data_IF_032879733095
#
_entry.id   IF_032879733095
#
_cell.length_a   1.000
_cell.length_b   1.000
_cell.length_c   1.000
_cell.angle_alpha   90.00
_cell.angle_beta   90.00
_cell.angle_gamma   90.00
#
_symmetry.space_group_name_H-M   'P 1'
#
loop_
_entity.id
_entity.type
_entity.pdbx_description
1 polymer ?
#
# COMPACT_ATOMS: atom_id res chain seq x y z
N UNK A 1 7.14 -44.78 13.91
CA UNK A 1 7.41 -43.74 13.95
C UNK A 1 7.57 -42.37 13.17
N UNK A 2 6.38 -41.90 12.96
CA UNK A 2 6.49 -40.29 11.97
C UNK A 2 7.46 -39.44 12.48
N UNK A 3 8.10 -39.04 12.23
CA UNK A 3 8.98 -37.86 12.46
C UNK A 3 7.86 -36.39 11.99
N UNK A 4 7.21 -36.16 12.99
CA UNK A 4 6.82 -34.25 12.49
C UNK A 4 7.57 -34.11 12.04
N UNK A 5 7.59 -33.69 10.36
CA UNK A 5 8.56 -32.37 9.84
C UNK A 5 8.13 -31.75 10.43
N UNK A 6 9.07 -30.72 11.17
CA UNK A 6 8.93 -29.23 11.28
C UNK A 6 8.81 -28.29 10.50
N UNK A 7 7.43 -28.34 9.72
CA UNK A 7 6.94 -27.09 8.56
C UNK A 7 7.87 -25.68 8.93
N UNK A 8 8.47 -24.95 8.28
CA UNK A 8 8.43 -23.58 8.36
C UNK A 8 7.73 -23.06 8.64
N UNK A 9 7.44 -21.68 8.80
CA UNK A 9 6.36 -21.45 9.29
C UNK A 9 6.34 -19.58 8.15
N UNK A 10 5.38 -19.56 7.90
CA UNK A 10 4.74 -18.67 7.24
C UNK A 10 5.88 -17.51 6.87
N UNK A 11 5.95 -16.75 7.68
CA UNK A 11 6.92 -15.96 8.50
C UNK A 11 8.23 -16.06 7.28
N UNK A 12 8.53 -17.05 8.32
CA UNK A 12 10.37 -17.80 8.17
C UNK A 12 10.15 -17.41 6.28
N UNK A 13 9.15 -18.50 5.49
CA UNK A 13 9.66 -18.61 4.09
C UNK A 13 8.95 -17.16 3.30
N UNK A 14 8.31 -16.09 3.52
CA UNK A 14 8.02 -14.67 3.51
C UNK A 14 8.85 -13.95 3.96
N UNK A 15 10.22 -13.88 4.83
CA UNK A 15 11.27 -13.12 5.41
C UNK A 15 12.46 -13.56 4.26
N UNK A 16 12.33 -14.63 3.72
CA UNK A 16 13.25 -15.70 2.70
C UNK A 16 13.23 -15.30 1.27
N UNK A 17 11.93 -15.22 0.95
CA UNK A 17 11.36 -14.85 -0.06
C UNK A 17 11.07 -13.18 -0.65
N UNK A 18 11.60 -12.64 0.77
CA UNK A 18 11.40 -10.74 0.31
C UNK A 18 12.75 -10.44 1.07
N UNK A 19 14.06 -11.60 1.02
CA UNK A 19 15.58 -11.41 1.04
C UNK A 19 15.79 -10.69 2.60
N UNK A 20 14.71 -10.57 3.93
CA UNK A 20 15.18 -10.02 4.69
C UNK A 20 15.40 -10.87 6.13
N UNK A 21 16.08 -11.87 5.64
CA UNK A 21 16.12 -13.27 6.32
C UNK A 21 17.96 -12.58 6.56
N UNK A 22 18.69 -13.28 7.31
CA UNK A 22 20.57 -13.40 7.15
C UNK A 22 20.94 -14.52 6.59
N UNK A 23 22.35 -14.54 6.07
CA UNK A 23 22.79 -15.38 5.57
C UNK A 23 22.46 -17.00 6.08
N UNK A 24 22.82 -16.89 7.12
CA UNK A 24 22.79 -18.17 8.00
C UNK A 24 20.78 -19.16 7.78
N UNK A 25 20.09 -17.97 8.21
CA UNK A 25 18.33 -18.17 7.85
C UNK A 25 18.54 -19.04 6.57
N UNK A 26 19.22 -18.22 5.75
CA UNK A 26 18.39 -18.50 4.36
C UNK A 26 19.32 -19.78 3.95
N UNK A 27 20.42 -20.07 4.17
CA UNK A 27 21.01 -21.43 3.90
C UNK A 27 20.12 -22.34 4.90
N UNK A 28 19.32 -22.18 5.72
CA UNK A 28 18.82 -23.33 6.43
C UNK A 28 17.63 -23.65 6.23
N UNK A 29 17.08 -22.42 5.45
CA UNK A 29 15.80 -22.61 4.74
C UNK A 29 15.91 -23.12 2.92
N UNK A 30 16.94 -22.61 3.07
CA UNK A 30 17.21 -23.65 1.35
C UNK A 30 18.09 -25.00 2.03
N UNK A 31 18.22 -25.64 2.78
CA UNK A 31 18.63 -26.98 3.28
C UNK A 31 17.15 -27.93 3.45
N UNK A 32 16.59 -26.95 4.34
CA UNK A 32 14.79 -27.61 4.36
C UNK A 32 14.40 -27.69 3.17
N UNK A 33 14.25 -26.65 1.98
CA UNK A 33 13.37 -26.77 0.89
C UNK A 33 13.99 -27.91 -0.13
N UNK A 34 15.25 -28.21 0.24
CA UNK A 34 15.95 -29.26 -0.52
C UNK A 34 14.84 -30.66 -0.02
N UNK A 35 14.49 -30.72 1.03
CA UNK A 35 13.97 -32.14 1.54
C UNK A 35 12.47 -32.15 2.39
N UNK A 36 11.62 -31.02 1.77
CA UNK A 36 10.24 -30.93 2.38
C UNK A 36 9.69 -30.01 1.36
N UNK A 37 8.82 -30.73 0.40
CA UNK A 37 8.04 -30.55 -0.58
C UNK A 37 6.85 -29.66 -0.45
N UNK A 38 6.21 -30.15 0.93
CA UNK A 38 5.15 -29.29 0.92
C UNK A 38 5.54 -27.84 1.38
N UNK A 39 7.25 -27.34 2.22
CA UNK A 39 7.21 -26.02 2.26
C UNK A 39 8.18 -25.52 0.87
N UNK A 40 8.03 -26.41 -0.18
CA UNK A 40 8.55 -25.97 -1.35
C UNK A 40 7.10 -25.09 -2.03
N UNK A 41 5.99 -26.17 -1.80
CA UNK A 41 4.90 -25.73 -2.54
C UNK A 41 4.31 -24.41 -1.95
N UNK A 42 3.94 -24.23 -0.61
CA UNK A 42 3.88 -23.62 0.39
C UNK A 42 5.01 -21.64 -0.11
N UNK A 43 6.03 -21.92 -0.63
CA UNK A 43 6.75 -21.16 -1.14
C UNK A 43 6.30 -20.54 -2.57
N UNK A 44 5.80 -21.95 -3.42
CA UNK A 44 5.45 -21.38 -4.66
C UNK A 44 3.77 -20.23 -4.59
N UNK A 45 3.15 -20.59 -3.71
CA UNK A 45 2.27 -20.37 -3.42
C UNK A 45 2.08 -18.78 -2.91
N UNK A 46 3.13 -18.68 -1.57
CA UNK A 46 3.70 -17.15 -1.91
C UNK A 46 4.13 -16.53 -2.75
N UNK A 47 5.10 -16.88 -3.86
CA UNK A 47 5.71 -16.12 -5.04
C UNK A 47 4.33 -16.23 -5.79
N UNK A 48 3.74 -16.79 -6.14
CA UNK A 48 2.21 -17.01 -7.31
C UNK A 48 1.50 -15.78 -6.72
N UNK A 49 1.62 -15.49 -5.23
CA UNK A 49 0.30 -14.63 -4.71
C UNK A 49 1.07 -13.04 -4.78
N UNK A 50 2.54 -12.82 -4.75
CA UNK A 50 3.04 -11.74 -4.66
C UNK A 50 2.68 -11.29 -6.59
N UNK A 51 3.11 -12.16 -7.28
CA UNK A 51 2.77 -12.17 -8.44
C UNK A 51 1.81 -11.44 -9.01
N UNK A 52 0.20 -12.02 -8.31
CA UNK A 52 -0.69 -11.44 -8.67
C UNK A 52 -0.81 -10.38 -8.13
N UNK A 53 -0.72 -9.77 -6.95
CA UNK A 53 -0.58 -8.51 -6.44
C UNK A 53 0.14 -7.25 -7.34
N UNK A 54 1.42 -7.78 -7.44
CA UNK A 54 2.07 -7.06 -8.74
C UNK A 54 1.39 -6.78 -9.82
N UNK A 55 0.93 -8.21 -10.62
CA UNK A 55 -0.37 -7.95 -11.73
C UNK A 55 -1.20 -6.64 -11.85
N UNK A 56 -1.59 -6.60 -10.55
CA UNK A 56 -2.98 -6.01 -10.31
C UNK A 56 -2.72 -4.76 -9.53
N UNK A 57 -1.18 -4.46 -9.00
CA UNK A 57 -0.85 -2.91 -9.02
C UNK A 57 -0.39 -1.95 -10.15
N UNK A 58 0.07 -2.96 -11.13
CA UNK A 58 0.42 -2.72 -12.54
C UNK A 58 -0.96 -2.88 -13.54
N UNK A 59 -1.82 -2.74 -13.47
CA UNK A 59 -2.97 -3.05 -14.07
C UNK A 59 -3.72 -1.88 -13.11
N UNK A 60 -3.72 -1.02 -12.28
CA UNK A 60 -3.77 -0.08 -12.06
C UNK A 60 -5.25 -0.30 -11.31
N UNK A 61 -5.71 -1.84 -10.84
CA UNK A 61 -6.51 -2.03 -10.32
C UNK A 61 -7.34 -2.20 -8.52
N UNK A 62 -5.62 -1.81 -8.06
CA UNK A 62 -5.88 -2.08 -6.58
C UNK A 62 -5.47 -0.51 -5.86
N UNK A 63 -6.56 0.03 -4.87
CA UNK A 63 -6.05 1.13 -4.35
C UNK A 63 -5.88 0.70 -2.78
N UNK A 64 -4.52 0.83 -1.81
CA UNK A 64 -4.39 0.57 -0.82
C UNK A 64 -3.84 1.68 0.11
N UNK A 65 -3.93 1.65 1.43
CA UNK A 65 -2.88 2.23 2.47
C UNK A 65 -1.95 1.71 2.83
N UNK A 66 -0.91 1.50 2.67
CA UNK A 66 0.25 1.01 3.46
C UNK A 66 1.34 1.44 3.58
N UNK A 67 2.49 0.78 3.78
CA UNK A 67 4.00 1.30 5.00
C UNK A 67 5.11 2.08 3.33
N UNK A 68 5.96 2.58 4.00
CA UNK A 68 6.77 3.15 3.31
C UNK A 68 7.92 1.96 2.94
N UNK A 69 8.29 0.89 3.59
CA UNK A 69 8.92 -0.06 3.25
C UNK A 69 7.91 -0.88 1.83
N UNK A 70 7.01 -0.87 1.83
CA UNK A 70 6.08 -1.61 0.73
C UNK A 70 6.25 -0.95 -0.63
N UNK A 71 6.13 0.41 -0.60
CA UNK A 71 6.65 1.22 -1.25
C UNK A 71 7.50 1.17 -2.28
N UNK A 72 8.54 1.19 -1.57
CA UNK A 72 10.25 1.50 -1.50
C UNK A 72 10.57 -0.41 -2.24
N UNK A 73 9.45 -1.23 -1.85
CA UNK A 73 9.70 -2.45 -2.17
C UNK A 73 9.45 -2.48 -3.75
N UNK A 74 8.16 -2.08 -4.37
CA UNK A 74 7.87 -2.07 -4.83
C UNK A 74 8.58 -1.37 -6.52
N UNK A 75 8.86 -0.26 -5.82
CA UNK A 75 9.69 0.89 -6.43
C UNK A 75 11.32 0.20 -6.89
N UNK A 76 12.08 -1.00 -5.99
CA UNK A 76 13.10 -2.18 -6.39
C UNK A 76 12.76 -3.06 -7.36
N UNK A 77 11.52 -3.10 -7.93
CA UNK A 77 11.05 -4.12 -8.82
C UNK A 77 10.74 -3.85 -10.30
N UNK A 78 11.62 -2.60 -10.37
CA UNK A 78 11.32 -1.71 -11.53
C UNK A 78 9.73 -1.00 -11.88
N UNK A 79 8.71 -0.87 -11.48
CA UNK A 79 7.64 0.00 -11.10
C UNK A 79 8.01 1.25 -11.19
N UNK A 80 7.72 2.26 -12.26
CA UNK A 80 6.98 3.95 -12.08
C UNK A 80 6.85 4.04 -11.34
N UNK A 81 7.00 4.58 -10.08
CA UNK A 81 5.87 5.47 -8.81
C UNK A 81 6.05 7.18 -9.11
N UNK A 82 4.97 7.25 -9.54
CA UNK A 82 4.40 8.68 -9.54
C UNK A 82 4.14 9.06 -7.94
N UNK A 83 4.65 10.25 -7.33
CA UNK A 83 4.82 10.39 -5.85
C UNK A 83 4.10 11.86 -5.86
N UNK A 84 3.62 11.74 -4.94
CA UNK A 84 2.84 13.35 -4.35
C UNK A 84 2.74 13.36 -3.02
N UNK A 85 3.70 14.56 -2.15
CA UNK A 85 3.84 14.69 -1.07
C UNK A 85 3.01 15.86 -0.74
N UNK A 86 2.24 15.89 0.63
CA UNK A 86 0.76 16.77 1.06
C UNK A 86 1.24 17.12 2.03
N UNK A 87 2.05 18.37 2.60
CA UNK A 87 2.20 18.90 3.89
C UNK A 87 0.52 18.63 4.46
N UNK A 88 0.51 19.07 5.90
CA UNK A 88 -0.49 18.99 6.96
C UNK A 88 -1.53 19.79 6.05
N UNK A 89 -2.92 19.25 5.98
CA UNK A 89 -4.11 20.02 5.48
C UNK A 89 -3.23 20.03 3.98
N UNK A 90 -2.88 19.95 3.33
CA UNK A 90 -2.66 20.30 2.35
C UNK A 90 -3.12 20.17 0.80
N UNK A 91 -2.82 20.78 0.09
CA UNK A 91 -3.50 20.52 -1.44
C UNK A 91 -2.25 20.10 -2.56
N UNK A 92 -2.66 20.09 -3.42
CA UNK A 92 -1.75 19.55 -4.61
C UNK A 92 -2.46 19.32 -6.43
N UNK A 93 -1.61 19.91 -6.96
CA UNK A 93 -2.22 19.56 -8.62
C UNK A 93 -1.53 18.30 -9.05
N UNK A 94 -2.59 17.53 -9.18
CA UNK A 94 -1.53 15.90 -9.75
C UNK A 94 -2.69 15.16 -10.97
N UNK A 95 -1.69 14.62 -11.68
CA UNK A 95 -2.02 14.01 -12.74
C UNK A 95 -1.50 12.42 -13.03
N UNK A 96 -1.62 11.80 -13.66
CA UNK A 96 -0.88 10.54 -13.70
C UNK A 96 -0.81 10.77 -15.42
N UNK A 97 0.35 10.17 -15.75
CA UNK A 97 1.15 9.67 -17.32
C UNK A 97 0.78 8.36 -17.43
N UNK A 98 0.78 8.42 -19.27
CA UNK A 98 0.52 6.49 -19.46
C UNK A 98 1.18 6.02 -19.11
N UNK A 99 2.68 6.30 -18.90
CA UNK A 99 3.85 5.28 -18.36
C UNK A 99 4.23 5.15 -16.54
N UNK A 100 3.11 5.82 -16.27
CA UNK A 100 3.13 5.63 -14.28
C UNK A 100 2.70 3.82 -14.09
N UNK A 101 2.90 3.30 -13.23
CA UNK A 101 2.96 1.94 -13.05
C UNK A 101 2.23 2.10 -11.74
N UNK A 102 2.42 3.25 -10.54
CA UNK A 102 1.86 3.28 -9.62
C UNK A 102 1.99 5.07 -9.18
N UNK A 103 0.50 5.37 -8.57
CA UNK A 103 0.60 6.26 -8.06
C UNK A 103 0.27 6.97 -6.54
N UNK A 104 1.34 7.42 -6.09
CA UNK A 104 1.34 7.14 -4.31
C UNK A 104 1.51 8.72 -3.56
N UNK A 105 0.68 8.86 -3.35
CA UNK A 105 0.16 10.19 -2.09
C UNK A 105 0.61 10.02 -0.52
N UNK A 106 1.58 11.02 -0.17
CA UNK A 106 2.19 10.94 1.15
C UNK A 106 1.57 11.93 1.63
N UNK A 107 0.93 11.85 2.92
CA UNK A 107 0.06 12.58 3.96
C UNK A 107 0.47 13.20 5.18
N UNK A 108 1.41 14.01 5.43
CA UNK A 108 2.04 14.35 6.63
C UNK A 108 0.47 14.41 7.47
N UNK A 109 0.75 13.75 8.77
CA UNK A 109 -0.07 14.25 9.91
C UNK A 109 0.12 14.01 11.16
N UNK A 110 -0.52 14.78 11.82
CA UNK A 110 -0.01 14.54 13.64
C UNK A 110 -0.85 13.29 14.17
N UNK A 111 -0.06 12.02 13.57
CA UNK A 111 -0.43 10.84 14.46
C UNK A 111 0.25 10.31 15.47
N UNK A 112 0.29 11.12 16.46
CA UNK A 112 0.77 10.69 18.03
C UNK A 112 -0.28 10.65 18.69
N UNK A 113 -0.07 9.69 19.51
CA UNK A 113 -1.45 8.76 20.21
C UNK A 113 -2.23 8.69 19.79
N UNK A 114 -2.66 8.44 18.38
CA UNK A 114 -3.64 8.10 17.47
C UNK A 114 -3.28 6.06 17.45
N UNK A 115 -4.66 5.00 18.05
CA UNK A 115 -4.66 3.80 17.91
C UNK A 115 -5.35 3.19 16.80
N UNK A 116 -6.41 3.64 16.08
CA UNK A 116 -6.79 3.56 14.97
C UNK A 116 -7.25 4.90 14.42
N UNK A 117 -6.58 4.72 12.74
CA UNK A 117 -7.25 5.54 12.23
C UNK A 117 -8.44 5.21 10.73
N UNK A 118 -9.43 5.75 10.81
CA UNK A 118 -10.17 5.14 9.46
C UNK A 118 -9.71 7.05 8.21
N UNK A 119 -10.06 6.51 7.50
CA UNK A 119 -10.09 7.86 6.29
C UNK A 119 -11.57 8.12 5.12
N UNK A 120 -11.71 8.99 5.01
CA UNK A 120 -13.20 9.22 4.34
C UNK A 120 -12.57 10.27 2.68
N UNK A 121 -13.14 9.39 1.82
CA UNK A 121 -12.60 10.32 0.00
C UNK A 121 -14.05 11.07 0.06
N UNK A 122 -14.07 11.97 -0.72
CA UNK A 122 -15.08 12.65 -1.33
C UNK A 122 -15.06 13.13 -2.45
N UNK A 123 -15.39 13.02 -3.60
CA UNK A 123 -14.57 13.46 -5.33
C UNK A 123 -16.20 14.04 -5.70
N UNK A 124 -15.73 14.97 -6.21
CA UNK A 124 -16.85 16.23 -6.92
C UNK A 124 -17.20 15.99 -8.06
N UNK A 125 -17.43 14.67 -8.38
CA UNK A 125 -17.66 14.03 -9.89
C UNK A 125 -18.96 13.04 -8.89
N UNK A 126 -18.63 13.04 -7.95
CA UNK A 126 -20.28 11.87 -7.08
C UNK A 126 -20.48 12.78 -5.71
N UNK A 127 -21.61 14.06 -6.03
CA UNK A 127 -22.12 14.99 -5.02
C UNK A 127 -22.78 14.26 -3.92
N UNK A 128 -22.37 14.56 -2.77
CA UNK A 128 -23.25 13.66 -1.85
C UNK A 128 -22.76 12.66 -1.42
N UNK A 129 -22.08 11.68 -2.15
CA UNK A 129 -21.25 10.12 -1.89
C UNK A 129 -20.24 10.06 -1.31
N UNK A 130 -19.62 9.81 -0.03
CA UNK A 130 -18.91 9.41 0.48
C UNK A 130 -18.12 7.31 0.92
N UNK A 131 -16.97 7.78 0.34
CA UNK A 131 -16.46 6.67 0.20
C UNK A 131 -15.46 6.40 2.21
N UNK A 132 -16.00 5.73 2.71
CA UNK A 132 -15.32 5.35 3.68
C UNK A 132 -14.02 4.21 3.80
N UNK A 133 -13.08 4.37 4.09
CA UNK A 133 -11.72 3.11 4.65
C UNK A 133 -11.82 3.23 5.99
N UNK A 134 -12.15 1.54 6.42
CA UNK A 134 -11.70 1.37 8.04
C UNK A 134 -10.30 0.75 8.10
N UNK A 135 -9.70 1.44 9.50
CA UNK A 135 -8.46 0.67 10.15
C UNK A 135 -7.42 0.85 8.75
N UNK A 136 -7.17 1.62 8.72
CA UNK A 136 -6.20 2.37 7.59
C UNK A 136 -5.17 2.30 8.24
N UNK A 137 -3.72 1.29 7.93
CA UNK A 137 -2.95 0.80 7.98
C UNK A 137 -2.11 2.71 8.38
N UNK A 138 -1.14 2.98 9.24
CA UNK A 138 0.10 4.02 9.68
C UNK A 138 1.12 3.57 10.43
N UNK A 139 1.95 4.42 10.62
CA UNK A 139 3.22 4.15 11.45
C UNK A 139 3.38 6.00 12.19
N UNK A 140 2.89 5.84 13.31
CA UNK A 140 2.65 6.65 14.32
C UNK A 140 3.71 7.71 14.31
N UNK A 141 5.28 7.10 13.94
CA UNK A 141 6.38 7.43 14.26
C UNK A 141 6.59 8.19 12.36
N UNK A 142 6.44 7.52 11.69
CA UNK A 142 6.60 8.39 10.73
C UNK A 142 6.01 9.86 10.30
N UNK A 143 4.83 9.48 10.89
CA UNK A 143 3.70 11.66 10.77
C UNK A 143 3.37 11.48 9.82
N UNK A 144 3.16 9.75 8.74
CA UNK A 144 2.57 10.06 7.43
C UNK A 144 1.44 8.94 7.19
N UNK A 145 0.82 9.36 6.16
CA UNK A 145 0.10 8.18 5.41
C UNK A 145 0.82 8.09 3.97
N UNK A 146 0.36 7.05 3.98
CA UNK A 146 0.61 6.56 2.13
C UNK A 146 -0.12 5.91 1.64
N UNK A 147 -0.64 6.22 0.83
CA UNK A 147 -2.42 6.11 0.25
C UNK A 147 -1.60 5.82 -1.70
N UNK A 148 -2.01 4.33 -2.02
CA UNK A 148 -1.80 3.96 -3.28
C UNK A 148 -2.98 4.08 -3.76
N UNK A 149 -3.00 4.69 -5.25
CA UNK A 149 -4.36 5.06 -6.06
C UNK A 149 -4.68 3.86 -7.07
N UNK A 150 -5.87 3.40 -7.13
CA UNK A 150 -6.25 3.20 -8.60
C UNK A 150 -5.94 3.96 -9.51
N UNK A 151 -5.03 3.13 -10.40
CA UNK A 151 -4.75 4.23 -11.64
C UNK A 151 -5.05 3.77 -12.64
N UNK A 152 -5.12 2.93 -12.87
CA UNK A 152 -6.30 2.54 -14.47
C UNK A 152 -7.81 3.25 -14.05
N UNK A 153 -8.45 3.35 -12.63
CA UNK A 153 -9.83 4.47 -12.14
C UNK A 153 -9.51 5.88 -12.59
N UNK A 154 -7.98 6.52 -12.19
CA UNK A 154 -7.63 7.72 -11.71
C UNK A 154 -7.42 8.25 -13.28
N UNK A 155 -6.79 7.32 -14.29
CA UNK A 155 -6.39 7.55 -15.75
C UNK A 155 -7.99 7.55 -16.45
N UNK A 156 -9.04 7.55 -16.24
CA UNK A 156 -10.42 7.59 -16.69
C UNK A 156 -11.26 8.74 -16.39
N UNK A 157 -10.69 9.41 -15.21
CA UNK A 157 -12.10 10.23 -14.43
C UNK A 157 -11.25 11.90 -15.28
N UNK A 158 -12.36 12.50 -15.31
CA UNK A 158 -12.09 13.61 -15.97
C UNK A 158 -11.83 14.69 -14.87
N UNK A 159 -11.36 16.39 -15.51
CA UNK A 159 -10.66 17.30 -14.22
C UNK A 159 -11.93 17.14 -12.92
N UNK A 160 -11.35 16.54 -12.17
CA UNK A 160 -11.87 16.41 -10.86
C UNK A 160 -11.34 17.36 -9.31
N UNK A 161 -11.66 17.65 -8.28
CA UNK A 161 -11.60 17.22 -6.75
C UNK A 161 -11.59 16.26 -6.38
N UNK A 162 -10.69 15.50 -5.33
CA UNK A 162 -10.74 14.71 -4.46
C UNK A 162 -10.82 15.93 -3.24
N UNK A 163 -11.01 15.45 -2.22
CA UNK A 163 -10.99 15.61 -0.63
C UNK A 163 -10.44 14.21 0.08
N UNK A 164 -9.88 14.03 1.04
CA UNK A 164 -9.47 13.17 1.91
C UNK A 164 -9.29 13.57 3.14
N UNK A 165 -10.09 12.90 3.95
CA UNK A 165 -10.04 13.51 5.41
C UNK A 165 -9.83 12.01 6.32
N UNK A 166 -8.49 11.94 7.37
CA UNK A 166 -7.95 11.41 7.71
C UNK A 166 -8.76 11.86 9.55
N UNK A 167 -9.18 10.20 9.72
CA UNK A 167 -10.05 10.28 11.35
C UNK A 167 -9.34 9.08 11.83
N UNK A 168 -8.90 9.99 13.51
CA UNK A 168 -8.97 8.92 14.64
C UNK A 168 -9.69 8.92 15.56
N UNK A 169 -9.83 7.16 15.22
CA UNK A 169 -10.81 6.69 16.01
C UNK A 169 -10.94 6.52 17.17
N UNK A 170 -11.67 7.18 18.45
CA UNK A 170 -11.63 7.58 19.85
C UNK A 170 -12.86 6.80 20.29
N UNK A 171 -12.62 6.39 21.67
CA UNK A 171 -14.00 5.74 22.13
C UNK A 171 -15.32 6.62 22.27
N UNK A 172 -15.10 7.88 21.72
CA UNK A 172 -16.46 8.50 21.91
C UNK A 172 -16.72 9.00 20.42
N UNK A 173 -16.04 8.73 19.51
CA UNK A 173 -16.15 8.75 18.28
C UNK A 173 -15.19 8.76 17.67
N UNK A 174 -15.18 9.73 15.90
CA UNK A 174 -13.98 10.19 15.19
C UNK A 174 -13.78 11.89 15.10
N UNK A 175 -11.86 12.14 15.54
CA UNK A 175 -11.77 13.20 15.24
C UNK A 175 -10.95 13.45 14.23
N UNK A 176 -11.41 14.32 13.30
CA UNK A 176 -10.42 14.27 11.92
C UNK A 176 -8.61 15.15 12.61
N UNK A 177 -8.23 14.48 11.83
CA UNK A 177 -6.13 14.63 12.22
C UNK A 177 -5.63 14.98 10.80
N UNK A 178 -6.58 15.18 9.60
CA UNK A 178 -5.92 15.94 8.53
C UNK A 178 -7.21 16.03 7.30
N UNK A 179 -6.79 17.09 6.44
CA UNK A 179 -7.83 17.23 5.31
C UNK A 179 -6.61 17.73 4.09
N UNK A 180 -7.23 17.11 2.92
CA UNK A 180 -6.03 16.96 1.79
C UNK A 180 -7.06 17.23 0.93
N UNK A 181 -6.80 18.03 -0.58
CA UNK A 181 -7.33 18.55 -1.51
C UNK A 181 -6.13 18.39 -3.07
N UNK A 182 -7.06 16.81 -3.51
CA UNK A 182 -6.48 16.78 -4.88
C UNK A 182 -7.21 16.92 -6.01
N UNK A 183 -6.42 18.14 -6.87
CA UNK A 183 -7.21 18.60 -7.81
C UNK A 183 -6.32 17.83 -9.40
N UNK A 184 -7.12 16.87 -9.53
CA UNK A 184 -6.90 16.01 -10.59
C UNK A 184 -7.33 16.62 -11.64
N UNK A 185 -6.22 16.46 -12.75
CA UNK A 185 -6.60 16.68 -14.35
C UNK A 185 -5.89 15.67 -15.34
N UNK A 186 -6.75 15.34 -16.41
CA UNK A 186 -6.09 14.07 -17.21
C UNK A 186 -4.80 14.59 -17.87
N UNK A 187 -3.87 13.80 -17.80
CA UNK A 187 -2.60 13.94 -18.45
C UNK A 187 -2.75 14.52 -20.04
N UNK A 188 -2.16 16.00 -20.26
CA UNK A 188 -2.22 16.29 -21.35
C UNK A 188 -1.22 16.47 -22.59
N UNK A 189 -0.34 15.66 -22.14
CA UNK A 189 1.71 15.50 -22.73
C UNK A 189 1.84 16.92 -22.29
N UNK A 190 3.42 16.02 -21.78
CA UNK A 190 4.38 17.37 -21.81
C UNK A 190 5.62 16.99 -22.68
#
# INVERSE_FOLDING_TARGET
>A
MSAASDHLSLDTLLDYWLHDSDAASTDAVDEHLMRCDACGERLDDLIALGDGVRGALRAGTVALVTSEAFVQRLAGLGLRVREYRLPHEGSVNCSVAPEDDLLVSRLEAPLQGVRRLDARAQLSTEPGVQHDLHDVPFDPRAGEVVVVSKLAAVRRLPAHTMQLTLLAVEAGGTREVGRYTFHHRPWSGG
#
